data_IF_916265160982
#
_entry.id   IF_916265160982
#
_cell.length_a   1.000
_cell.length_b   1.000
_cell.length_c   1.000
_cell.angle_alpha   90.00
_cell.angle_beta   90.00
_cell.angle_gamma   90.00
#
_symmetry.space_group_name_H-M   'P 1'
#
loop_
_entity.id
_entity.type
_entity.pdbx_description
1 polymer ?
#
# COMPACT_ATOMS: atom_id res chain seq x y z
N UNK A 1 -6.94 -84.76 -15.49
CA UNK A 1 -6.55 -83.32 -16.31
C UNK A 1 -7.40 -81.75 -16.35
N UNK A 2 -6.67 -81.17 -15.55
CA UNK A 2 -5.65 -80.83 -14.93
C UNK A 2 -6.04 -80.02 -13.91
N UNK A 3 -5.46 -80.15 -12.40
CA UNK A 3 -5.61 -79.78 -11.06
C UNK A 3 -5.71 -77.75 -10.79
N UNK A 4 -6.35 -77.68 -10.20
CA UNK A 4 -6.30 -76.17 -9.77
C UNK A 4 -4.20 -76.06 -9.06
N UNK A 5 -3.59 -74.90 -10.04
CA UNK A 5 -2.32 -74.38 -8.96
C UNK A 5 -2.53 -73.30 -8.25
N UNK A 6 -2.20 -74.32 -7.06
CA UNK A 6 -1.35 -73.64 -6.25
C UNK A 6 -0.16 -72.50 -6.25
N UNK A 7 -0.73 -71.19 -5.99
CA UNK A 7 0.39 -70.08 -5.80
C UNK A 7 1.25 -70.06 -4.45
N UNK A 8 1.97 -70.51 -4.54
CA UNK A 8 3.01 -70.61 -3.73
C UNK A 8 4.02 -69.06 -3.77
N UNK A 9 3.00 -67.87 -2.79
CA UNK A 9 4.17 -67.19 -2.98
C UNK A 9 5.06 -67.05 -1.67
N UNK A 10 6.20 -66.71 -1.56
CA UNK A 10 7.09 -66.98 -0.21
C UNK A 10 6.56 -65.75 0.40
N UNK A 11 6.86 -66.19 2.21
CA UNK A 11 6.57 -65.00 2.62
C UNK A 11 7.59 -63.96 3.07
N UNK A 12 7.55 -63.09 2.74
CA UNK A 12 8.63 -62.09 3.32
C UNK A 12 8.66 -62.07 4.96
N UNK A 13 9.78 -62.50 4.89
CA UNK A 13 10.22 -62.75 6.56
C UNK A 13 10.68 -61.39 7.02
N UNK A 14 9.71 -60.64 8.42
CA UNK A 14 9.71 -59.71 8.42
C UNK A 14 10.37 -59.45 9.62
N UNK A 15 11.64 -58.81 9.31
CA UNK A 15 12.79 -58.51 10.06
C UNK A 15 12.28 -57.93 11.41
N UNK A 16 12.27 -58.85 12.50
CA UNK A 16 12.10 -58.50 13.94
C UNK A 16 12.81 -57.70 14.42
N UNK A 17 13.25 -56.50 14.33
CA UNK A 17 14.36 -55.47 14.81
C UNK A 17 13.92 -55.57 16.30
N UNK A 18 14.91 -55.75 17.31
CA UNK A 18 15.38 -56.01 18.90
C UNK A 18 15.35 -54.44 19.03
N UNK A 19 15.01 -54.38 20.24
CA UNK A 19 14.66 -52.66 20.84
C UNK A 19 16.53 -52.00 20.43
N UNK A 20 17.41 -53.10 20.69
CA UNK A 20 18.79 -52.41 20.58
C UNK A 20 19.14 -51.84 19.43
N UNK A 21 18.41 -52.62 18.19
CA UNK A 21 18.68 -51.89 16.66
C UNK A 21 18.38 -50.62 16.38
N UNK A 22 17.11 -50.30 17.15
CA UNK A 22 16.33 -48.74 17.09
C UNK A 22 17.21 -48.02 18.07
N UNK A 23 17.69 -48.21 19.44
CA UNK A 23 19.15 -47.30 19.63
C UNK A 23 20.62 -47.31 19.10
N UNK A 24 20.58 -48.31 18.79
CA UNK A 24 21.59 -47.84 17.73
C UNK A 24 21.62 -47.30 16.93
N UNK A 25 20.65 -46.87 15.77
CA UNK A 25 20.48 -46.13 15.01
C UNK A 25 20.23 -44.75 15.27
N UNK A 26 19.29 -44.65 16.49
CA UNK A 26 19.00 -43.27 16.95
C UNK A 26 20.38 -42.95 17.46
N UNK A 27 21.21 -43.27 18.19
CA UNK A 27 22.69 -43.05 18.77
C UNK A 27 23.37 -42.18 16.94
N UNK A 28 23.59 -43.25 16.20
CA UNK A 28 24.21 -42.58 15.33
C UNK A 28 23.71 -41.05 14.79
N UNK A 29 22.61 -41.36 14.39
CA UNK A 29 21.45 -40.20 13.87
C UNK A 29 22.30 -38.82 14.97
N UNK A 30 21.72 -39.11 16.15
CA UNK A 30 21.86 -38.11 17.06
C UNK A 30 23.51 -37.77 17.23
N UNK A 31 24.61 -38.75 17.34
CA UNK A 31 25.96 -37.94 16.52
C UNK A 31 26.13 -37.69 16.07
N UNK A 32 25.73 -37.69 15.00
CA UNK A 32 25.70 -36.55 13.46
C UNK A 32 25.05 -35.24 13.85
N UNK A 33 23.98 -35.65 14.08
CA UNK A 33 23.38 -33.86 14.86
C UNK A 33 24.27 -32.76 15.68
N UNK A 34 24.67 -33.71 16.34
CA UNK A 34 25.78 -32.78 17.52
C UNK A 34 26.96 -32.42 16.68
N UNK A 35 27.24 -33.32 15.89
CA UNK A 35 28.59 -33.18 14.93
C UNK A 35 28.34 -31.93 13.89
N UNK A 36 27.11 -31.52 13.47
CA UNK A 36 26.42 -30.41 12.54
C UNK A 36 26.43 -29.35 13.40
N UNK A 37 26.13 -29.65 14.52
CA UNK A 37 25.46 -28.32 15.33
C UNK A 37 26.81 -27.73 16.68
N UNK A 38 27.81 -28.49 16.43
CA UNK A 38 28.74 -28.49 17.39
C UNK A 38 29.52 -26.73 17.38
N UNK A 39 28.82 -26.00 16.60
CA UNK A 39 29.23 -24.33 16.92
C UNK A 39 28.18 -23.62 17.62
N UNK A 40 27.22 -24.30 17.64
CA UNK A 40 25.71 -23.52 17.93
C UNK A 40 25.36 -23.80 19.62
N UNK A 41 26.05 -25.20 20.20
CA UNK A 41 26.31 -25.68 21.40
C UNK A 41 27.61 -25.17 22.10
N UNK A 42 28.50 -24.34 21.89
CA UNK A 42 29.02 -24.22 22.50
C UNK A 42 29.26 -23.21 23.25
N UNK A 43 28.31 -21.98 22.89
CA UNK A 43 27.43 -20.98 22.94
C UNK A 43 26.98 -20.73 24.29
N UNK A 44 25.69 -22.01 24.41
CA UNK A 44 25.18 -22.04 24.92
C UNK A 44 25.90 -22.63 26.17
N UNK A 45 27.05 -23.94 26.06
CA UNK A 45 27.51 -24.26 27.48
C UNK A 45 28.54 -23.40 28.03
N UNK A 46 29.21 -22.64 27.23
CA UNK A 46 29.83 -21.20 27.60
C UNK A 46 28.82 -20.13 29.06
N UNK A 47 27.58 -20.70 29.02
CA UNK A 47 25.97 -19.90 29.79
C UNK A 47 26.07 -20.27 31.03
N UNK A 48 26.47 -21.85 31.09
CA UNK A 48 26.02 -23.01 31.98
C UNK A 48 27.25 -22.89 33.02
N UNK A 49 28.18 -22.35 33.09
CA UNK A 49 29.82 -22.64 33.45
C UNK A 49 29.82 -21.64 34.33
N UNK A 50 29.11 -20.76 35.06
CA UNK A 50 29.08 -19.54 35.29
C UNK A 50 27.77 -19.50 36.62
N UNK A 51 28.09 -20.28 37.50
CA UNK A 51 27.04 -20.22 38.69
C UNK A 51 27.41 -19.50 39.84
N UNK A 52 27.93 -18.21 39.82
CA UNK A 52 27.59 -17.40 40.88
C UNK A 52 28.09 -17.35 42.35
N UNK A 53 28.67 -15.81 43.03
CA UNK A 53 27.85 -15.92 44.16
C UNK A 53 27.87 -14.00 44.31
N UNK A 54 27.17 -13.62 44.71
CA UNK A 54 27.12 -11.98 45.26
C UNK A 54 28.04 -11.05 45.63
N UNK A 55 27.61 -9.86 44.93
CA UNK A 55 27.92 -8.66 45.92
C UNK A 55 27.70 -7.11 44.87
N UNK A 56 26.39 -6.19 44.83
CA UNK A 56 26.37 -4.76 44.18
C UNK A 56 26.34 -4.58 42.74
N UNK A 57 25.24 -4.41 42.62
CA UNK A 57 24.49 -3.19 41.35
C UNK A 57 24.98 -3.62 40.00
N UNK A 58 24.28 -4.22 39.52
CA UNK A 58 23.50 -4.82 38.01
C UNK A 58 23.68 -3.25 37.21
N UNK A 59 23.85 -2.56 35.98
CA UNK A 59 22.99 -2.03 35.22
C UNK A 59 22.02 -2.82 34.44
N UNK A 60 21.20 -2.37 33.91
CA UNK A 60 20.08 -2.73 33.09
C UNK A 60 20.65 -2.96 31.60
N UNK A 61 20.33 -4.51 31.16
CA UNK A 61 20.21 -5.48 30.18
C UNK A 61 19.80 -4.79 28.91
N UNK A 62 20.34 -4.26 27.74
CA UNK A 62 19.83 -3.58 26.47
C UNK A 62 19.24 -5.01 25.83
N UNK A 63 17.79 -4.71 25.15
CA UNK A 63 17.41 -5.35 24.36
C UNK A 63 18.31 -4.65 22.90
N UNK A 64 18.18 -5.60 21.62
CA UNK A 64 18.98 -5.24 20.51
C UNK A 64 18.18 -3.68 20.06
N UNK A 65 19.27 -2.80 20.60
CA UNK A 65 18.83 -1.48 19.96
C UNK A 65 19.01 -1.05 18.24
N UNK A 66 17.77 -1.57 17.83
CA UNK A 66 17.82 -0.84 16.02
C UNK A 66 18.99 0.71 16.36
N UNK A 67 19.53 0.65 14.50
CA UNK A 67 21.10 1.69 14.87
C UNK A 67 19.46 2.96 14.74
N UNK A 68 20.31 3.82 15.14
CA UNK A 68 19.92 5.24 14.75
C UNK A 68 18.91 5.61 13.38
N UNK A 69 20.29 5.10 12.60
CA UNK A 69 19.83 5.03 11.07
C UNK A 69 18.72 4.40 10.46
N UNK A 70 18.35 2.74 11.35
CA UNK A 70 17.36 1.93 11.00
C UNK A 70 15.96 2.49 11.52
N UNK A 71 16.25 3.31 12.55
CA UNK A 71 14.82 3.63 13.35
C UNK A 71 14.54 5.43 12.28
N UNK A 72 15.65 5.70 12.01
CA UNK A 72 15.00 7.05 11.32
C UNK A 72 14.68 6.65 9.62
N UNK A 73 15.07 5.61 9.13
CA UNK A 73 14.84 5.13 7.79
C UNK A 73 13.33 4.72 7.75
N UNK A 74 13.21 3.61 8.81
CA UNK A 74 11.48 3.42 9.47
C UNK A 74 10.59 3.89 9.63
N UNK A 75 11.22 5.44 10.35
CA UNK A 75 10.61 6.78 10.82
C UNK A 75 10.46 7.08 9.80
N UNK A 76 11.04 7.27 8.49
CA UNK A 76 10.81 8.40 7.58
C UNK A 76 9.96 7.24 6.31
N UNK A 77 10.51 6.12 6.44
CA UNK A 77 9.40 5.25 5.72
C UNK A 77 7.90 5.24 5.80
N UNK A 78 7.72 5.20 6.97
CA UNK A 78 6.57 5.49 7.58
C UNK A 78 5.84 6.97 7.72
N UNK A 79 6.80 7.82 7.47
CA UNK A 79 6.40 8.89 7.15
C UNK A 79 6.22 9.01 5.59
N UNK A 80 6.12 8.64 4.91
CA UNK A 80 5.97 8.34 3.74
C UNK A 80 4.68 7.56 3.08
N UNK A 81 4.17 6.92 3.82
CA UNK A 81 2.65 5.80 3.79
C UNK A 81 1.74 6.46 3.79
N UNK A 82 1.11 6.95 2.76
CA UNK A 82 -0.24 7.69 3.02
C UNK A 82 -1.24 7.65 3.53
N UNK A 83 -1.52 5.98 3.89
CA UNK A 83 -2.33 5.05 4.53
C UNK A 83 -2.52 5.26 6.10
N UNK A 84 -1.14 5.32 6.37
CA UNK A 84 -0.53 5.10 7.65
C UNK A 84 -0.74 6.58 8.28
N UNK A 85 -0.51 7.61 7.40
CA UNK A 85 -0.71 8.92 7.97
C UNK A 85 -2.09 9.48 8.02
N UNK A 86 -3.09 9.00 7.14
CA UNK A 86 -4.45 9.06 7.09
C UNK A 86 -4.89 8.34 8.30
N UNK A 87 -4.77 7.07 8.47
CA UNK A 87 -4.97 6.33 9.83
C UNK A 87 -4.43 7.50 11.24
N UNK A 88 -3.08 7.68 11.39
CA UNK A 88 -3.02 8.38 12.39
C UNK A 88 -3.55 10.26 12.66
N UNK A 89 -4.00 10.58 11.59
CA UNK A 89 -4.42 11.72 11.27
C UNK A 89 -6.08 11.87 11.65
N UNK A 90 -6.21 10.09 11.40
CA UNK A 90 -8.01 10.16 11.36
C UNK A 90 -8.59 10.85 10.04
N UNK A 91 -8.30 10.96 8.66
CA UNK A 91 -8.48 10.81 7.71
C UNK A 91 -9.11 10.30 6.58
N UNK A 92 -10.47 10.56 5.81
CA UNK A 92 -11.71 9.92 5.56
C UNK A 92 -10.85 10.16 4.23
N UNK A 93 -10.56 11.49 3.38
CA UNK A 93 -10.30 12.03 1.71
C UNK A 93 -9.02 12.49 1.88
N UNK A 94 -8.28 12.27 0.78
CA UNK A 94 -7.22 12.45 0.76
C UNK A 94 -6.90 13.47 -0.82
N UNK A 95 -6.58 14.49 -0.69
CA UNK A 95 -6.53 15.32 -2.20
C UNK A 95 -5.06 15.08 -2.35
N UNK A 96 -4.77 14.70 -3.64
CA UNK A 96 -3.69 15.00 -4.23
C UNK A 96 -3.72 15.84 -5.44
N UNK A 97 -1.94 16.36 -5.55
CA UNK A 97 -1.80 17.10 -6.79
C UNK A 97 -1.06 17.09 -7.13
N UNK A 98 -0.53 17.44 -8.57
CA UNK A 98 0.24 17.74 -9.31
C UNK A 98 0.21 18.93 -10.28
N UNK A 99 1.14 19.88 -9.75
CA UNK A 99 1.56 21.12 -9.55
C UNK A 99 2.44 21.41 -9.74
N UNK A 100 2.55 22.93 -11.39
CA UNK A 100 4.21 23.18 -11.64
C UNK A 100 4.11 24.79 -11.16
N UNK A 101 2.89 25.36 -10.84
CA UNK A 101 2.43 26.91 -10.17
C UNK A 101 1.87 26.84 -9.41
N UNK A 102 1.16 26.38 -8.76
CA UNK A 102 0.31 26.31 -7.82
C UNK A 102 -1.09 25.74 -8.20
N UNK A 103 -1.78 26.11 -9.38
CA UNK A 103 -3.28 25.86 -9.44
C UNK A 103 -3.98 24.55 -9.07
N UNK A 104 -3.08 23.45 -9.64
CA UNK A 104 -3.45 22.38 -8.89
C UNK A 104 -3.82 22.22 -7.56
N UNK A 105 -2.78 22.74 -7.00
CA UNK A 105 -2.36 22.69 -5.53
C UNK A 105 -3.72 23.92 -5.10
N UNK A 106 -4.21 24.62 -5.38
CA UNK A 106 -4.92 25.43 -5.06
C UNK A 106 -6.44 24.79 -5.15
N UNK A 107 -6.33 24.24 -6.17
CA UNK A 107 -7.97 23.65 -6.57
C UNK A 107 -8.53 22.45 -5.43
N UNK A 108 -7.24 21.63 -5.27
CA UNK A 108 -6.98 20.68 -4.15
C UNK A 108 -7.10 21.28 -2.58
N UNK A 109 -6.52 22.16 -2.83
CA UNK A 109 -6.96 22.84 -0.99
C UNK A 109 -8.31 23.36 -0.72
N UNK A 110 -9.04 23.75 -2.48
CA UNK A 110 -10.41 24.35 -2.43
C UNK A 110 -11.50 23.29 -2.44
N UNK A 111 -11.43 22.10 -2.52
CA UNK A 111 -11.90 20.45 -2.67
C UNK A 111 -11.81 20.18 -1.09
N UNK A 112 -10.61 19.98 -0.67
CA UNK A 112 -10.52 19.43 0.57
C UNK A 112 -10.84 20.84 1.75
N UNK A 113 -11.17 21.82 1.66
CA UNK A 113 -12.08 22.65 2.41
C UNK A 113 -12.89 22.39 2.01
N UNK A 114 -13.21 22.72 0.55
CA UNK A 114 -15.04 22.25 1.19
C UNK A 114 -16.02 20.69 1.57
N UNK A 115 -14.90 19.78 0.72
CA UNK A 115 -15.44 18.56 1.87
C UNK A 115 -15.37 18.71 3.55
N UNK A 116 -14.38 18.87 3.88
CA UNK A 116 -14.55 19.29 5.39
C UNK A 116 -16.19 20.28 5.83
N UNK A 117 -15.99 21.51 5.28
CA UNK A 117 -17.31 22.52 5.92
C UNK A 117 -18.32 21.96 5.43
N UNK A 118 -18.78 21.63 4.10
CA UNK A 118 -20.02 21.14 3.29
C UNK A 118 -20.45 19.66 3.68
N UNK A 119 -19.50 18.68 3.76
CA UNK A 119 -19.67 17.29 4.16
C UNK A 119 -19.30 16.66 5.05
N UNK A 120 -18.55 17.22 6.04
CA UNK A 120 -18.37 17.05 7.50
C UNK A 120 -16.98 16.16 7.22
N UNK A 121 -16.27 15.77 6.15
CA UNK A 121 -15.03 14.84 5.53
C UNK A 121 -13.51 15.30 6.30
N UNK A 122 -13.38 14.44 6.71
CA UNK A 122 -11.93 15.03 7.44
C UNK A 122 -10.80 14.65 6.45
N UNK A 123 -10.58 15.28 5.85
CA UNK A 123 -9.54 15.97 4.86
C UNK A 123 -8.51 16.09 5.01
N UNK A 124 -7.27 16.14 3.92
CA UNK A 124 -5.87 16.25 3.97
C UNK A 124 -5.49 16.78 2.66
N UNK A 125 -4.67 17.38 2.04
CA UNK A 125 -4.00 17.56 1.36
C UNK A 125 -2.46 16.61 1.40
N UNK A 126 -2.17 16.18 -0.30
CA UNK A 126 -0.72 15.35 -0.32
C UNK A 126 -0.49 15.96 -1.24
N UNK A 127 1.31 16.41 -1.76
CA UNK A 127 1.78 16.64 -2.15
C UNK A 127 2.39 15.10 -3.09
N UNK A 128 2.19 14.88 -3.46
CA UNK A 128 2.52 13.47 -4.68
C UNK A 128 4.04 13.01 -4.20
N UNK A 129 4.92 14.01 -4.09
CA UNK A 129 6.25 13.66 -3.96
C UNK A 129 6.78 12.76 -2.53
N UNK A 130 6.17 13.62 -2.31
CA UNK A 130 6.05 13.34 -0.45
C UNK A 130 5.94 11.86 0.28
N UNK A 131 5.01 11.04 -0.58
CA UNK A 131 4.35 10.20 -0.41
C UNK A 131 4.72 8.70 -1.70
N UNK A 132 5.04 7.34 -0.53
CA UNK A 132 5.41 6.98 -1.49
C UNK A 132 4.31 6.00 -1.94
N UNK A 133 3.84 5.52 -3.54
CA UNK A 133 2.80 5.48 -4.35
C UNK A 133 2.57 3.72 -4.27
N UNK A 134 3.68 3.31 -3.90
CA UNK A 134 3.39 1.95 -3.63
C UNK A 134 2.46 1.52 -2.44
N UNK A 135 1.97 2.30 -1.61
CA UNK A 135 0.93 2.08 -0.22
C UNK A 135 -0.89 2.32 -0.34
N UNK A 136 -0.83 3.14 -1.90
CA UNK A 136 -1.79 3.61 -2.51
C UNK A 136 -2.69 2.28 -2.02
N UNK A 137 -2.31 1.07 -2.42
CA UNK A 137 -3.30 0.01 -2.55
C UNK A 137 -3.83 -0.13 -0.74
N UNK A 138 -2.66 0.24 0.46
CA UNK A 138 -3.34 0.41 1.70
C UNK A 138 -4.41 1.50 2.44
N UNK A 139 -4.70 2.18 1.37
CA UNK A 139 -5.90 3.01 1.48
C UNK A 139 -7.19 2.36 1.41
N UNK A 140 -8.24 2.49 2.93
CA UNK A 140 -9.25 1.58 2.97
C UNK A 140 -10.76 2.10 2.07
N UNK A 141 -10.95 0.75 1.80
CA UNK A 141 -12.52 1.09 0.66
C UNK A 141 -13.36 1.92 1.44
N UNK A 142 -12.72 2.57 2.72
CA UNK A 142 -14.19 3.45 3.04
C UNK A 142 -13.50 4.75 2.83
N UNK A 143 -12.58 4.80 2.18
CA UNK A 143 -11.44 6.11 2.16
C UNK A 143 -11.98 6.46 0.66
N UNK A 144 -11.40 7.93 0.41
CA UNK A 144 -11.92 8.64 -0.98
C UNK A 144 -10.15 9.27 -1.47
N UNK A 145 -9.60 8.69 -2.25
CA UNK A 145 -8.29 9.58 -3.19
C UNK A 145 -8.90 10.41 -4.08
N UNK A 146 -8.23 11.61 -4.40
CA UNK A 146 -8.70 12.47 -5.09
C UNK A 146 -7.04 13.41 -5.81
N UNK A 147 -7.39 13.02 -7.35
CA UNK A 147 -5.99 13.30 -7.92
C UNK A 147 -6.44 14.84 -9.08
N UNK A 148 -5.68 15.48 -8.44
CA UNK A 148 -5.84 17.03 -9.31
C UNK A 148 -4.76 17.44 -10.02
N UNK A 149 -4.75 16.98 -11.24
CA UNK A 149 -3.51 16.57 -11.74
C UNK A 149 -3.33 17.96 -13.18
N UNK A 150 -2.25 18.56 -13.13
CA UNK A 150 -1.59 19.05 -14.35
C UNK A 150 -1.41 18.56 -15.35
N UNK A 151 -1.29 18.68 -16.40
CA UNK A 151 -0.32 18.24 -17.48
C UNK A 151 0.91 19.69 -18.29
N UNK A 152 2.10 19.31 -18.33
CA UNK A 152 3.45 20.26 -19.01
C UNK A 152 3.67 19.66 -20.26
N UNK A 153 4.63 20.85 -20.57
CA UNK A 153 5.41 20.06 -22.18
C UNK A 153 4.56 19.63 -23.18
N UNK A 154 5.10 18.55 -23.65
CA UNK A 154 4.40 17.39 -24.52
C UNK A 154 3.84 16.45 -24.08
N UNK A 155 3.15 16.52 -22.70
CA UNK A 155 1.73 15.56 -22.23
C UNK A 155 2.04 15.26 -21.12
N UNK A 156 3.49 16.13 -20.09
CA UNK A 156 4.02 15.44 -19.41
C UNK A 156 3.76 15.47 -18.03
N UNK A 157 3.70 15.25 -17.12
CA UNK A 157 3.38 14.94 -15.36
C UNK A 157 4.14 16.87 -14.95
N UNK A 158 3.52 17.17 -14.33
CA UNK A 158 4.67 18.18 -13.15
C UNK A 158 5.47 17.57 -12.42
N UNK A 159 6.25 17.73 -11.98
CA UNK A 159 7.52 17.83 -11.55
C UNK A 159 7.33 16.87 -10.63
N UNK A 160 6.32 17.65 -9.28
CA UNK A 160 5.98 17.19 -8.07
C UNK A 160 4.93 15.55 -8.43
N UNK A 161 4.85 15.09 -9.73
CA UNK A 161 4.03 14.23 -9.84
C UNK A 161 4.74 13.13 -10.57
N UNK A 162 6.19 13.24 -11.32
CA UNK A 162 6.80 12.37 -12.00
C UNK A 162 7.48 11.46 -11.26
N UNK A 163 7.85 11.27 -10.05
CA UNK A 163 7.75 9.85 -9.15
C UNK A 163 6.42 8.96 -9.64
N UNK A 164 5.30 9.52 -9.23
CA UNK A 164 4.39 8.89 -9.02
C UNK A 164 3.80 8.50 -10.52
N UNK A 165 3.65 9.05 -11.73
CA UNK A 165 3.90 9.16 -13.22
C UNK A 165 4.94 7.72 -13.73
N UNK A 166 5.77 7.70 -13.05
CA UNK A 166 6.66 6.58 -13.44
C UNK A 166 6.33 5.36 -12.83
N UNK A 167 5.91 5.25 -11.68
CA UNK A 167 5.38 4.54 -10.54
C UNK A 167 4.29 3.84 -11.62
N UNK A 168 2.89 4.27 -12.18
CA UNK A 168 1.94 4.35 -12.10
C UNK A 168 1.61 3.86 -13.36
N UNK A 169 2.46 4.58 -14.11
CA UNK A 169 1.79 5.01 -15.78
C UNK A 169 3.03 4.55 -16.63
N UNK A 170 4.33 4.75 -16.09
CA UNK A 170 5.49 3.76 -17.02
C UNK A 170 5.57 2.11 -16.90
N UNK A 171 5.20 2.05 -15.65
CA UNK A 171 5.43 0.47 -14.79
C UNK A 171 4.18 -0.15 -15.34
N UNK A 172 4.90 -1.47 -15.96
CA UNK A 172 3.50 -2.15 -16.99
C UNK A 172 3.05 -2.91 -15.58
N UNK A 173 3.57 -3.48 -15.05
CA UNK A 173 3.11 -4.43 -13.49
C UNK A 173 3.92 -3.55 -12.23
N UNK A 174 3.17 -2.22 -11.50
CA UNK A 174 3.32 -1.76 -10.36
C UNK A 174 3.28 -2.52 -9.27
N UNK A 175 4.53 -2.93 -8.73
CA UNK A 175 4.64 -3.35 -7.56
C UNK A 175 3.96 -2.58 -6.20
N UNK A 176 2.73 -2.94 -5.89
CA UNK A 176 2.14 -2.44 -4.70
C UNK A 176 2.31 -2.87 -3.15
N UNK A 177 2.31 -2.84 -2.06
CA UNK A 177 2.95 -2.90 -0.59
C UNK A 177 2.28 -4.20 -0.28
N UNK A 178 0.89 -5.07 -0.72
CA UNK A 178 0.12 -5.93 -0.76
C UNK A 178 0.45 -7.09 -1.49
N UNK A 179 1.12 -6.94 -2.54
CA UNK A 179 0.96 -7.63 -3.68
C UNK A 179 1.82 -9.14 -2.99
N UNK A 180 0.92 -10.23 -3.75
CA UNK A 180 0.74 -11.49 -3.16
C UNK A 180 1.17 -11.67 -1.73
N UNK A 181 0.36 -10.98 -0.87
CA UNK A 181 -0.68 -10.99 0.57
C UNK A 181 -1.95 -10.39 0.01
N UNK A 182 -3.02 -11.58 -0.22
CA UNK A 182 -4.26 -11.34 0.01
C UNK A 182 -5.19 -9.75 -0.67
N UNK A 183 -3.91 -9.20 -0.90
CA UNK A 183 -4.10 -7.76 -1.53
C UNK A 183 -4.62 -7.44 -2.91
N UNK A 184 -4.45 -8.59 -3.75
CA UNK A 184 -4.92 -8.31 -4.94
C UNK A 184 -6.42 -9.07 -5.29
N UNK A 185 -7.90 -8.71 -5.83
CA UNK A 185 -8.68 -9.61 -6.00
C UNK A 185 -8.50 -11.36 -7.05
N UNK A 186 -9.34 -11.57 -7.07
CA UNK A 186 -9.11 -12.72 -7.81
C UNK A 186 -9.06 -13.00 -9.16
N UNK A 187 -8.90 -11.34 -10.13
CA UNK A 187 -8.48 -11.25 -11.28
C UNK A 187 -7.08 -10.61 -11.43
N UNK A 188 -6.58 -10.19 -10.29
CA UNK A 188 -4.87 -10.07 -9.98
C UNK A 188 -5.24 -8.14 -10.17
N UNK A 189 -6.28 -7.96 -9.27
CA UNK A 189 -5.98 -5.98 -9.49
C UNK A 189 -5.47 -5.60 -8.25
N UNK A 190 -4.36 -4.87 -7.95
CA UNK A 190 -4.19 -4.47 -6.79
C UNK A 190 -4.60 -3.45 -6.27
N UNK A 191 -5.32 -2.68 -6.90
CA UNK A 191 -5.80 -1.60 -6.25
C UNK A 191 -7.51 -1.29 -6.23
N UNK A 192 -7.96 -2.97 -6.30
CA UNK A 192 -9.31 -2.98 -5.51
C UNK A 192 -10.34 -2.32 -4.61
N UNK A 193 -9.55 -2.08 -3.46
CA UNK A 193 -10.21 -1.19 -2.95
C UNK A 193 -9.78 0.34 -3.10
N UNK A 194 -9.23 0.69 -3.64
CA UNK A 194 -8.84 2.38 -3.43
C UNK A 194 -10.00 3.34 -4.85
N UNK A 195 -10.88 3.62 -3.90
CA UNK A 195 -11.79 4.68 -4.30
C UNK A 195 -11.94 5.83 -4.90
N UNK A 196 -11.80 6.54 -5.99
CA UNK A 196 -10.91 7.54 -6.70
C UNK A 196 -11.84 8.54 -7.79
N UNK A 197 -11.58 9.88 -7.55
CA UNK A 197 -11.63 10.88 -8.27
C UNK A 197 -11.03 11.58 -9.26
N UNK A 198 -10.73 11.81 -10.58
CA UNK A 198 -10.02 12.80 -11.07
C UNK A 198 -10.53 13.95 -11.38
N UNK A 199 -9.72 15.23 -11.22
CA UNK A 199 -9.49 16.59 -12.29
C UNK A 199 -8.37 16.32 -13.36
N UNK A 200 -8.29 16.51 -14.49
CA UNK A 200 -7.54 17.37 -15.13
C UNK A 200 -7.26 18.68 -15.52
N UNK A 201 -6.00 19.24 -15.21
CA UNK A 201 -6.02 20.69 -15.79
C UNK A 201 -5.02 20.83 -16.91
N UNK A 202 -5.46 21.13 -17.63
CA UNK A 202 -4.59 21.36 -19.59
C UNK A 202 -5.03 22.33 -20.40
N UNK A 203 -4.70 22.76 -21.09
CA UNK A 203 -4.88 23.75 -22.07
C UNK A 203 -5.34 22.71 -23.88
N UNK A 204 -6.35 22.91 -24.21
CA UNK A 204 -6.75 22.58 -25.47
C UNK A 204 -5.86 23.27 -26.88
N UNK A 205 -4.99 24.20 -26.55
CA UNK A 205 -4.25 25.11 -27.63
C UNK A 205 -3.13 23.74 -27.68
N UNK A 206 -2.44 22.87 -26.66
CA UNK A 206 -1.62 22.10 -26.80
C UNK A 206 -2.15 20.62 -27.47
N UNK A 207 -1.21 19.93 -28.29
CA UNK A 207 -1.40 18.75 -28.83
C UNK A 207 -2.10 18.28 -27.56
N UNK A 208 -1.02 17.75 -26.75
CA UNK A 208 -1.47 16.72 -25.49
C UNK A 208 -2.48 17.36 -24.64
N UNK A 209 -3.85 17.74 -24.88
CA UNK A 209 -4.79 18.25 -23.92
C UNK A 209 -5.24 17.04 -22.90
N UNK A 210 -4.88 17.56 -21.96
CA UNK A 210 -5.25 16.84 -20.63
C UNK A 210 -4.69 15.22 -19.96
N UNK A 211 -3.43 15.10 -20.85
CA UNK A 211 -3.21 13.92 -21.22
C UNK A 211 -2.34 13.02 -19.67
N UNK A 212 -2.38 14.06 -18.83
CA UNK A 212 -1.88 13.58 -17.30
C UNK A 212 -2.88 12.61 -16.96
N UNK A 213 -3.89 13.70 -16.87
CA UNK A 213 -5.45 13.45 -16.00
C UNK A 213 -6.10 12.37 -16.79
N UNK A 214 -6.34 12.71 -17.72
CA UNK A 214 -6.69 11.13 -18.85
C UNK A 214 -6.18 9.68 -18.27
N UNK A 215 -4.58 9.79 -18.38
CA UNK A 215 -4.24 8.77 -18.26
C UNK A 215 -3.44 8.29 -17.09
N UNK A 216 -3.69 8.86 -15.95
CA UNK A 216 -3.67 8.65 -14.65
C UNK A 216 -5.02 7.96 -14.37
N UNK A 217 -6.49 8.66 -14.58
CA UNK A 217 -7.73 8.28 -14.57
C UNK A 217 -7.92 6.54 -15.17
N UNK A 218 -7.40 6.62 -16.43
CA UNK A 218 -7.28 5.27 -17.32
C UNK A 218 -6.31 4.08 -16.60
N UNK A 219 -5.56 4.16 -15.72
CA UNK A 219 -4.58 3.60 -15.45
C UNK A 219 -4.98 3.14 -14.05
N UNK A 220 -5.42 3.99 -13.02
CA UNK A 220 -6.47 3.84 -11.83
C UNK A 220 -6.98 2.80 -12.47
N UNK A 221 -8.68 3.07 -13.12
CA UNK A 221 -9.25 1.75 -13.98
C UNK A 221 -8.76 0.49 -13.94
N UNK A 222 -7.85 0.45 -14.65
CA UNK A 222 -6.93 -0.59 -15.04
C UNK A 222 -6.14 -1.62 -14.03
N UNK A 223 -5.87 -0.85 -13.36
CA UNK A 223 -5.32 -1.72 -11.90
C UNK A 223 -6.65 -1.87 -10.86
N UNK A 224 -7.78 -1.63 -11.30
CA UNK A 224 -9.16 -2.44 -10.75
C UNK A 224 -9.64 -1.16 -9.31
N UNK A 225 -9.12 0.34 -9.92
CA UNK A 225 -9.38 0.91 -8.53
C UNK A 225 -11.24 1.30 -8.87
N UNK A 226 -11.82 1.84 -7.96
CA UNK A 226 -13.32 2.31 -8.68
C UNK A 226 -13.53 3.84 -8.46
N UNK A 227 -13.76 4.41 -9.86
CA UNK A 227 -14.14 5.38 -9.96
C UNK A 227 -15.66 5.57 -9.32
N UNK A 228 -15.21 7.06 -8.08
CA UNK A 228 -16.89 7.25 -7.64
C UNK A 228 -17.65 8.47 -8.03
N UNK A 229 -16.46 9.57 -9.15
CA UNK A 229 -17.53 10.15 -10.01
C UNK A 229 -17.11 10.70 -11.11
N UNK A 230 -17.46 10.89 -12.03
CA UNK A 230 -16.92 11.64 -13.42
C UNK A 230 -15.74 12.37 -13.13
N UNK A 231 -14.70 12.07 -14.45
CA UNK A 231 -13.34 12.45 -14.27
C UNK A 231 -13.92 14.22 -14.92
N UNK A 232 -13.23 14.88 -14.33
CA UNK A 232 -13.18 16.15 -15.12
C UNK A 232 -12.16 16.56 -15.77
N UNK A 233 -11.84 17.48 -16.98
CA UNK A 233 -10.99 17.82 -17.52
C UNK A 233 -10.90 19.53 -18.08
N UNK A 234 -10.60 20.29 -17.49
CA UNK A 234 -10.23 21.74 -17.23
C UNK A 234 -9.50 21.94 -18.28
N UNK A 235 -10.20 23.46 -18.99
CA UNK A 235 -9.42 23.87 -19.97
C UNK A 235 -9.04 25.16 -19.33
N UNK A 236 -7.40 25.56 -19.59
CA UNK A 236 -7.06 26.80 -19.90
C UNK A 236 -7.04 27.78 -20.83
N UNK A 237 -7.41 27.60 -22.21
CA UNK A 237 -7.51 28.71 -23.02
C UNK A 237 -8.54 29.32 -23.21
N UNK A 238 -10.08 28.14 -22.33
CA UNK A 238 -11.21 28.67 -22.09
C UNK A 238 -11.08 29.59 -20.37
N UNK A 239 -12.71 28.99 -19.74
CA UNK A 239 -12.30 29.13 -18.10
C UNK A 239 -11.70 28.52 -17.69
N UNK A 240 -10.70 28.07 -17.28
CA UNK A 240 -10.84 26.75 -15.69
C UNK A 240 -11.65 27.02 -14.94
N UNK A 241 -11.19 28.11 -14.28
CA UNK A 241 -12.32 27.89 -12.98
C UNK A 241 -13.57 27.58 -12.96
N UNK A 242 -14.63 28.09 -14.07
CA UNK A 242 -15.80 28.20 -14.52
C UNK A 242 -16.21 26.42 -14.35
N UNK A 243 -15.20 25.82 -15.48
CA UNK A 243 -15.34 24.14 -15.90
C UNK A 243 -15.43 23.36 -14.63
N UNK A 244 -14.29 23.76 -13.73
CA UNK A 244 -13.54 23.86 -12.01
C UNK A 244 -15.03 23.60 -11.15
N UNK A 245 -15.78 24.59 -11.58
CA UNK A 245 -16.79 24.71 -10.41
C UNK A 245 -18.29 23.88 -11.05
N UNK A 246 -18.33 23.99 -12.37
CA UNK A 246 -19.30 22.82 -12.79
C UNK A 246 -18.93 21.16 -12.59
N UNK A 247 -17.95 21.12 -12.44
CA UNK A 247 -17.45 19.57 -12.42
C UNK A 247 -17.76 19.44 -11.00
N UNK A 248 -17.01 19.71 -10.24
CA UNK A 248 -16.92 20.19 -8.57
C UNK A 248 -18.46 20.11 -7.86
N UNK A 249 -19.61 20.78 -8.30
CA UNK A 249 -21.13 20.55 -8.30
C UNK A 249 -21.89 19.09 -8.98
N UNK A 250 -21.10 18.47 -9.90
CA UNK A 250 -21.66 17.37 -10.20
C UNK A 250 -21.22 16.32 -9.69
N UNK A 251 -19.44 16.67 -8.92
CA UNK A 251 -18.54 15.02 -8.78
C UNK A 251 -19.46 15.45 -6.63
N UNK A 252 -19.41 16.14 -6.12
CA UNK A 252 -19.99 16.43 -4.82
C UNK A 252 -21.17 15.56 -4.09
N UNK A 253 -22.26 16.00 -4.98
CA UNK A 253 -23.63 14.56 -5.20
C UNK A 253 -22.77 13.35 -4.83
N UNK A 254 -22.12 12.56 -5.61
CA UNK A 254 -21.86 11.09 -5.91
C UNK A 254 -20.72 11.20 -5.18
N UNK A 255 -19.96 11.83 -4.42
CA UNK A 255 -18.95 11.40 -3.56
C UNK A 255 -19.81 11.52 -2.04
N UNK A 256 -20.44 12.31 -1.78
CA UNK A 256 -21.20 12.45 -0.59
C UNK A 256 -21.81 11.34 -0.37
N UNK A 257 -23.05 10.71 -1.56
CA UNK A 257 -23.52 9.52 -1.40
C UNK A 257 -22.55 7.97 -1.08
N UNK A 258 -21.19 8.32 -1.81
CA UNK A 258 -20.31 7.18 -1.94
C UNK A 258 -19.71 7.20 0.13
N UNK A 259 -19.60 8.04 0.45
CA UNK A 259 -19.13 8.50 1.90
C UNK A 259 -20.63 8.22 3.16
N UNK A 260 -21.07 8.34 2.35
CA UNK A 260 -22.61 7.99 3.25
C UNK A 260 -22.87 9.58 3.89
N UNK A 261 -22.69 10.85 3.34
CA UNK A 261 -22.64 11.91 4.23
C UNK A 261 -23.81 12.71 3.27
N UNK A 262 -24.67 14.10 3.80
CA UNK A 262 -25.37 14.51 3.60
C UNK A 262 -24.54 16.10 3.61
N UNK A 263 -24.62 16.98 2.83
CA UNK A 263 -24.53 18.53 2.32
C UNK A 263 -24.97 19.08 3.67
N UNK A 264 -24.10 20.18 4.54
CA UNK A 264 -24.62 20.71 5.18
C UNK A 264 -25.15 21.97 5.40
N UNK A 265 -26.68 22.16 5.30
CA UNK A 265 -27.11 23.38 5.07
C UNK A 265 -26.06 24.53 5.63
N UNK A 266 -24.95 25.16 5.18
CA UNK A 266 -24.84 26.28 5.19
C UNK A 266 -26.06 27.64 5.37
N UNK A 267 -25.74 28.11 6.15
CA UNK A 267 -26.90 29.38 6.32
C UNK A 267 -26.00 30.92 5.89
N UNK A 268 -25.94 30.62 3.99
CA UNK A 268 -25.68 31.39 3.54
C UNK A 268 -26.37 31.65 2.34
N UNK A 269 -28.09 31.39 2.45
CA UNK A 269 -28.59 31.45 1.62
C UNK A 269 -29.82 32.49 2.64
N UNK A 270 -29.19 32.99 3.41
CA UNK A 270 -30.04 33.64 4.47
C UNK A 270 -29.77 34.90 4.94
N UNK A 271 -29.34 36.05 3.22
CA UNK A 271 -29.67 37.78 3.52
C UNK A 271 -29.69 38.34 2.18
#
# INVERSE_FOLDING_TARGET
MPEPIEAQHKGAGFLSFNGVDVVVALAVVGFAAAYFYKDELSVWISSLSSGRSISAASPVKSSPEKTKEEENKAEEECSRDIATRMKKADKNAVFFYGSQTGTAEDFAGRLAKEGATKYSLKTMTADLDHYDMSFLDQIPPDKIAFFVMATYGEGEPTDNAAAFWEFLVNTEEPKFSRHGDQGEDAEGNPLKNLHYVVYGLGNSTYEHYNAVGKKVAARLSELGATRVSLDGFGNDDGNLEDEFMQWKENMWPDVAKFMGVAATENADDAQ
#
